data_IF_221175001354
#
_entry.id   IF_221175001354
#
_cell.length_a   1.000
_cell.length_b   1.000
_cell.length_c   1.000
_cell.angle_alpha   90.00
_cell.angle_beta   90.00
_cell.angle_gamma   90.00
#
_symmetry.space_group_name_H-M   'P 1'
#
loop_
_entity.id
_entity.type
_entity.pdbx_description
1 polymer ?
#
# COMPACT_ATOMS: atom_id res chain seq x y z
N UNK A 1 8.67 -9.49 -1.68
CA UNK A 1 6.75 -9.19 -1.47
C UNK A 1 6.12 -9.67 -2.17
N UNK A 2 4.98 -10.25 -1.92
CA UNK A 2 4.17 -10.78 -2.53
C UNK A 2 2.74 -10.02 -3.15
N UNK A 3 2.53 -9.94 -4.07
CA UNK A 3 1.17 -9.31 -4.77
C UNK A 3 0.32 -10.15 -5.19
N UNK A 4 -0.43 -10.23 -4.66
CA UNK A 4 -2.11 -11.04 -4.92
C UNK A 4 -3.35 -10.48 -5.56
N UNK A 5 -3.73 -10.87 -6.59
CA UNK A 5 -5.28 -10.05 -7.09
C UNK A 5 -5.17 -8.39 -6.80
N UNK A 6 -4.35 -7.87 -7.45
CA UNK A 6 -4.34 -7.02 -6.45
C UNK A 6 -3.81 -5.81 -8.09
N UNK A 7 -4.15 -4.33 -8.42
CA UNK A 7 -3.96 -3.76 -9.20
C UNK A 7 -2.80 -3.10 -8.72
N UNK A 8 -1.38 -2.40 -9.37
CA UNK A 8 -0.67 -1.41 -8.54
C UNK A 8 -0.89 -0.28 -10.35
N UNK A 9 -0.98 0.84 -10.11
CA UNK A 9 -0.79 1.84 -11.03
C UNK A 9 0.57 2.17 -11.25
N UNK A 10 0.51 3.35 -11.58
CA UNK A 10 2.03 4.20 -11.96
C UNK A 10 2.30 4.54 -10.78
N UNK A 11 3.73 4.27 -11.14
CA UNK A 11 5.05 4.67 -9.60
C UNK A 11 4.73 4.12 -8.47
N UNK A 12 4.47 3.07 -8.24
CA UNK A 12 4.13 2.46 -6.98
C UNK A 12 5.48 1.93 -6.58
N UNK A 13 6.03 2.08 -5.37
CA UNK A 13 7.07 1.58 -4.87
C UNK A 13 7.06 0.63 -3.85
N UNK A 14 7.43 -0.80 -3.55
CA UNK A 14 6.95 -1.54 -2.88
C UNK A 14 8.09 -2.11 -2.13
N UNK A 15 8.00 -1.98 -0.90
CA UNK A 15 9.35 -2.07 -0.15
C UNK A 15 9.71 -3.69 0.34
N UNK A 16 10.62 -4.18 0.78
CA UNK A 16 10.89 -5.60 1.16
C UNK A 16 9.63 -5.81 1.99
N UNK A 17 9.48 -7.32 2.02
CA UNK A 17 8.73 -7.92 2.58
C UNK A 17 7.21 -7.94 2.91
N UNK A 18 6.41 -6.75 1.87
CA UNK A 18 5.29 -6.42 1.76
C UNK A 18 4.51 -7.13 0.70
N UNK A 19 3.35 -7.34 2.06
CA UNK A 19 1.97 -8.35 1.27
C UNK A 19 1.32 -7.44 0.96
N UNK A 20 0.25 -7.83 -0.49
CA UNK A 20 -1.01 -6.33 -1.31
C UNK A 20 -1.46 -8.05 -1.67
N UNK A 21 -2.96 -8.21 -0.95
CA UNK A 21 -3.98 -9.02 -1.23
C UNK A 21 -5.34 -7.90 -1.67
N UNK A 22 -5.99 -8.13 -2.67
CA UNK A 22 -7.41 -8.06 -3.42
C UNK A 22 -7.48 -6.36 -3.45
N UNK A 23 -5.83 -5.98 -3.61
CA UNK A 23 -6.27 -4.40 -3.08
C UNK A 23 -5.83 -3.49 -4.56
N UNK A 24 -6.09 -2.02 -4.69
CA UNK A 24 -5.76 -1.44 -5.88
C UNK A 24 -5.02 -0.16 -5.20
N UNK A 25 -4.01 -0.17 -5.53
CA UNK A 25 -2.88 0.44 -5.27
C UNK A 25 -2.48 1.83 -6.12
N UNK A 26 -3.35 2.68 -5.93
CA UNK A 26 -3.04 4.26 -7.15
C UNK A 26 -1.85 4.46 -7.78
N UNK A 27 -1.64 6.09 -7.98
CA UNK A 27 -0.20 6.50 -8.41
C UNK A 27 0.61 7.50 -7.34
N UNK A 28 1.64 6.96 -7.53
CA UNK A 28 3.12 7.50 -6.87
C UNK A 28 2.78 7.23 -5.36
N UNK A 29 2.45 5.98 -5.30
CA UNK A 29 2.29 5.77 -3.81
C UNK A 29 3.58 4.33 -3.29
N UNK A 30 4.48 5.05 -2.25
CA UNK A 30 5.56 4.64 -1.53
C UNK A 30 4.86 3.83 -0.53
N UNK A 31 5.10 2.24 -0.64
CA UNK A 31 4.94 1.03 0.88
C UNK A 31 6.19 0.72 1.58
N UNK A 32 6.02 0.92 2.74
CA UNK A 32 7.50 0.87 3.72
C UNK A 32 7.81 -0.28 3.59
N UNK A 33 8.95 -0.72 4.03
CA UNK A 33 8.90 -2.31 4.22
C UNK A 33 8.31 -3.20 4.99
N UNK A 34 7.66 -4.30 4.95
CA UNK A 34 6.95 -4.89 6.19
C UNK A 34 5.50 -4.79 6.13
N UNK A 35 5.19 -3.84 5.00
CA UNK A 35 3.76 -3.36 4.87
C UNK A 35 2.55 -4.40 4.68
N UNK A 36 1.66 -4.64 5.25
CA UNK A 36 0.52 -5.68 4.65
C UNK A 36 -0.32 -4.52 4.40
N UNK A 37 -1.51 -4.84 3.01
CA UNK A 37 -2.38 -4.15 2.61
C UNK A 37 -3.13 -5.60 1.80
N UNK A 38 -4.34 -5.56 2.39
CA UNK A 38 -5.52 -6.43 2.43
C UNK A 38 -6.92 -5.63 1.79
N UNK A 39 -7.15 -6.23 1.09
CA UNK A 39 -9.18 -5.93 0.72
C UNK A 39 -9.02 -3.93 0.15
N UNK A 40 -7.98 -3.18 0.61
CA UNK A 40 -7.77 -1.75 0.67
C UNK A 40 -7.61 -1.26 -0.90
N UNK A 41 -8.18 0.22 -0.82
CA UNK A 41 -7.77 0.97 -1.81
C UNK A 41 -6.50 2.55 -1.48
N UNK A 42 -5.75 1.77 -1.55
CA UNK A 42 -4.83 3.18 -1.69
C UNK A 42 -4.60 4.30 -2.53
N UNK A 43 -5.01 5.92 -1.90
CA UNK A 43 -4.97 6.98 -2.37
C UNK A 43 -3.83 7.15 -3.24
N UNK A 44 -3.71 7.96 -3.97
CA UNK A 44 -2.72 8.56 -4.65
C UNK A 44 -1.78 9.29 -3.89
N UNK A 45 -0.24 8.87 -4.11
CA UNK A 45 0.49 9.55 -3.04
C UNK A 45 0.80 9.44 -1.79
N UNK A 46 -0.24 8.23 -1.39
CA UNK A 46 0.32 7.92 0.07
C UNK A 46 1.55 7.60 0.10
N UNK A 47 1.94 7.83 1.07
CA UNK A 47 3.19 7.17 1.30
C UNK A 47 3.29 6.19 3.00
N UNK A 48 2.89 4.90 2.71
CA UNK A 48 2.85 3.98 4.07
C UNK A 48 4.05 3.93 4.63
N UNK A 49 3.89 4.20 6.19
CA UNK A 49 5.27 3.73 6.83
C UNK A 49 5.16 2.23 6.81
N UNK A 50 6.50 1.82 7.17
CA UNK A 50 6.81 0.50 7.59
C UNK A 50 6.68 0.21 8.39
N UNK A 51 6.00 -1.53 8.15
CA UNK A 51 5.79 -2.03 9.28
C UNK A 51 4.00 -1.87 9.81
N UNK A 52 3.32 -1.06 8.43
CA UNK A 52 1.72 -1.06 8.33
C UNK A 52 1.03 -1.97 8.06
N UNK A 53 0.13 -1.84 8.88
CA UNK A 53 -1.28 -3.25 8.83
C UNK A 53 -2.73 -2.45 8.42
N UNK A 54 -2.78 -3.03 7.25
CA UNK A 54 -4.07 -2.65 7.05
C UNK A 54 -5.14 -3.54 6.56
N UNK A 55 -6.23 -3.65 6.85
CA UNK A 55 -6.97 -4.87 6.36
C UNK A 55 -8.83 -4.46 5.83
N UNK A 56 -9.45 -4.67 5.08
CA UNK A 56 -10.77 -4.43 4.63
C UNK A 56 -11.36 -5.49 5.41
N UNK A 57 -12.13 -6.01 6.26
CA UNK A 57 -12.51 -7.00 6.83
C UNK A 57 -14.12 -7.27 5.93
N UNK A 58 -14.30 -7.37 5.09
CA UNK A 58 -15.99 -7.51 4.89
C UNK A 58 -16.28 -6.53 3.94
N UNK A 59 -15.13 -5.59 3.74
CA UNK A 59 -15.55 -3.95 3.32
C UNK A 59 -13.97 -3.53 2.76
N UNK A 60 -14.12 -2.62 1.23
CA UNK A 60 -13.16 -2.29 1.08
C UNK A 60 -13.15 -1.06 1.94
N UNK A 61 -11.16 -1.08 2.36
CA UNK A 61 -11.08 0.30 3.43
C UNK A 61 -10.20 0.87 2.47
N UNK A 62 -10.53 2.25 2.93
CA UNK A 62 -9.66 3.43 1.38
C UNK A 62 -8.74 3.77 2.58
N UNK A 63 -7.38 3.97 2.03
CA UNK A 63 -6.54 3.92 2.99
C UNK A 63 -5.36 5.53 2.69
N UNK A 64 -5.88 6.65 3.38
CA UNK A 64 -5.00 7.63 2.96
C UNK A 64 -4.42 8.25 4.02
N UNK A 65 -2.74 7.96 3.77
CA UNK A 65 -1.98 8.03 4.61
C UNK A 65 -0.95 9.34 3.92
N UNK A 66 -0.90 10.25 4.39
CA UNK A 66 -0.08 11.38 2.95
C UNK A 66 1.37 11.69 4.15
N UNK A 67 2.33 11.27 4.77
CA UNK A 67 3.28 10.95 5.61
C UNK A 67 4.59 11.69 4.45
N UNK A 68 5.33 12.66 4.92
CA UNK A 68 6.43 12.97 4.34
C UNK A 68 7.34 11.75 3.65
N UNK A 69 7.88 12.01 2.71
CA UNK A 69 9.04 11.04 1.78
C UNK A 69 10.59 11.68 2.15
N UNK A 70 11.02 11.34 3.18
CA UNK A 70 12.34 11.88 3.58
C UNK A 70 13.39 11.49 2.01
N UNK A 71 14.54 11.72 2.48
CA UNK A 71 15.34 10.50 1.64
C UNK A 71 15.16 9.08 2.25
N UNK A 72 15.14 8.66 0.86
CA UNK A 72 14.79 7.15 1.56
C UNK A 72 15.48 6.22 0.71
#
# INVERSE_FOLDING_TARGET
GVVENSVLFKDVFVGNNCVIKNSVILNDVYLGDNTHIENCIVESRDTIRANSYYSGEGEVKIVVEKNERYTL
#
